data_IF_165461382352
#
_entry.id   IF_165461382352
#
_cell.length_a   1.000
_cell.length_b   1.000
_cell.length_c   1.000
_cell.angle_alpha   90.00
_cell.angle_beta   90.00
_cell.angle_gamma   90.00
#
_symmetry.space_group_name_H-M   'P 1'
#
loop_
_entity.id
_entity.type
_entity.pdbx_description
1 polymer ?
#
# COMPACT_ATOMS: atom_id res chain seq x y z
N UNK A 1 -1.79 8.21 29.61
CA UNK A 1 -2.55 9.63 29.55
C UNK A 1 -3.15 9.83 28.78
N UNK A 2 -4.76 10.01 29.09
CA UNK A 2 -5.82 10.40 27.51
C UNK A 2 -5.35 11.64 26.90
N UNK A 3 -5.11 11.35 25.32
CA UNK A 3 -5.12 12.67 24.59
C UNK A 3 -6.47 12.83 23.95
N UNK A 4 -7.24 13.52 24.49
CA UNK A 4 -8.39 14.09 24.11
C UNK A 4 -8.23 15.31 22.75
N UNK A 5 -7.06 15.42 22.42
CA UNK A 5 -6.89 16.21 21.02
C UNK A 5 -6.89 15.11 19.79
N UNK A 6 -6.09 14.54 20.20
CA UNK A 6 -6.41 12.93 19.40
C UNK A 6 -7.92 12.68 19.36
N UNK A 7 -8.15 12.27 20.51
CA UNK A 7 -9.89 11.55 20.36
C UNK A 7 -10.84 12.81 19.95
N UNK A 8 -10.56 13.89 19.87
CA UNK A 8 -11.61 14.35 19.53
C UNK A 8 -11.42 14.50 17.39
N UNK A 9 -9.91 14.30 17.09
CA UNK A 9 -9.72 14.29 15.67
C UNK A 9 -10.08 13.02 15.37
N UNK A 10 -10.18 11.62 16.30
CA UNK A 10 -10.51 10.37 15.66
C UNK A 10 -11.68 10.62 15.28
N UNK A 11 -12.52 11.29 16.10
CA UNK A 11 -14.12 11.96 16.01
C UNK A 11 -14.46 12.43 15.04
N UNK A 12 -14.20 13.37 14.65
CA UNK A 12 -14.21 14.40 13.65
C UNK A 12 -13.75 13.58 12.25
N UNK A 13 -13.15 12.98 12.49
CA UNK A 13 -12.76 11.92 11.28
C UNK A 13 -13.77 10.89 10.94
N UNK A 14 -14.45 9.87 11.83
CA UNK A 14 -15.60 9.52 12.33
C UNK A 14 -16.85 9.93 11.64
N UNK A 15 -16.99 11.49 12.01
CA UNK A 15 -18.17 12.11 11.56
C UNK A 15 -18.19 12.71 10.40
N UNK A 16 -17.15 12.89 9.52
CA UNK A 16 -17.18 13.40 8.25
C UNK A 16 -17.88 13.03 7.60
N UNK A 17 -18.35 13.74 6.32
CA UNK A 17 -19.69 13.39 5.31
C UNK A 17 -19.19 13.19 4.13
N UNK A 18 -17.28 14.39 3.96
CA UNK A 18 -17.02 14.73 2.71
C UNK A 18 -15.64 13.69 2.77
N UNK A 19 -15.30 14.09 1.26
CA UNK A 19 -14.13 13.41 1.14
C UNK A 19 -12.61 14.54 2.26
N UNK A 20 -12.74 15.66 1.34
CA UNK A 20 -12.26 16.74 1.96
C UNK A 20 -12.33 17.15 3.26
N UNK A 21 -13.30 16.89 4.32
CA UNK A 21 -13.08 17.16 5.29
C UNK A 21 -12.54 15.55 6.05
N UNK A 22 -13.02 14.38 5.73
CA UNK A 22 -11.97 13.18 5.79
C UNK A 22 -10.46 13.39 5.88
N UNK A 23 -10.08 14.11 4.52
CA UNK A 23 -8.22 14.44 4.62
C UNK A 23 -7.80 15.51 5.51
N UNK A 24 -8.42 16.29 5.77
CA UNK A 24 -8.45 17.04 6.87
C UNK A 24 -8.05 16.33 8.41
N UNK A 25 -9.00 15.72 8.70
CA UNK A 25 -9.31 15.22 9.91
C UNK A 25 -7.87 14.26 9.87
N UNK A 26 -7.76 13.12 8.54
CA UNK A 26 -6.54 12.63 8.46
C UNK A 26 -5.23 13.27 9.15
N UNK A 27 -5.15 14.29 8.56
CA UNK A 27 -3.96 15.14 8.34
C UNK A 27 -3.84 16.00 10.04
N UNK A 28 -4.75 16.22 10.73
CA UNK A 28 -4.91 16.47 12.01
C UNK A 28 -4.09 15.74 12.96
N UNK A 29 -4.90 14.32 12.63
CA UNK A 29 -4.35 13.13 13.12
C UNK A 29 -2.98 12.81 13.37
N UNK A 30 -2.51 12.81 11.79
CA UNK A 30 -1.25 12.60 11.55
C UNK A 30 0.03 13.54 12.34
N UNK A 31 -0.49 14.90 12.31
CA UNK A 31 0.17 15.82 13.23
C UNK A 31 0.08 15.57 14.51
N UNK A 32 -0.97 14.92 14.88
CA UNK A 32 -1.00 14.50 16.72
C UNK A 32 0.05 13.62 16.92
N UNK A 33 -0.40 12.64 16.23
CA UNK A 33 0.70 11.27 16.19
C UNK A 33 2.51 11.71 16.59
N UNK A 34 2.24 12.34 15.30
CA UNK A 34 4.01 12.84 15.33
C UNK A 34 4.55 13.63 16.08
N UNK A 35 3.76 14.73 17.40
CA UNK A 35 4.11 15.46 18.24
C UNK A 35 4.11 14.48 19.56
N UNK A 36 3.50 13.44 19.56
CA UNK A 36 2.90 12.30 20.37
C UNK A 36 4.33 11.17 20.16
N UNK A 37 4.81 11.01 19.68
CA UNK A 37 6.00 10.58 18.92
C UNK A 37 5.62 8.63 19.79
N UNK A 38 4.27 8.37 19.65
CA UNK A 38 4.24 7.03 20.74
C UNK A 38 4.83 5.66 20.09
N UNK A 39 4.44 5.85 18.50
CA UNK A 39 5.80 4.64 18.05
C UNK A 39 7.10 5.17 17.22
N UNK A 40 8.02 4.06 16.78
CA UNK A 40 8.73 4.52 15.72
C UNK A 40 8.38 3.91 14.83
N UNK A 41 8.24 4.47 13.56
CA UNK A 41 7.82 3.99 12.13
C UNK A 41 8.66 3.74 10.97
N UNK A 42 8.65 2.33 11.18
CA UNK A 42 10.19 1.53 10.81
C UNK A 42 9.74 1.46 9.32
N UNK A 43 10.12 2.00 8.10
CA UNK A 43 10.17 1.46 6.52
C UNK A 43 10.91 0.64 6.49
N UNK A 44 10.37 -0.97 6.45
CA UNK A 44 11.25 -1.63 6.37
C UNK A 44 10.59 -2.70 5.42
N UNK A 45 10.59 -3.00 4.19
CA UNK A 45 10.38 -4.03 3.24
C UNK A 45 9.71 -5.28 3.72
N UNK A 46 8.20 -5.35 3.56
CA UNK A 46 7.34 -6.50 4.22
C UNK A 46 8.25 -8.06 3.16
N UNK A 47 8.06 -7.67 2.14
CA UNK A 47 8.92 -8.52 1.33
C UNK A 47 9.37 -8.01 0.06
N UNK A 48 10.44 -9.26 -0.47
CA UNK A 48 10.70 -8.92 -1.91
C UNK A 48 10.64 -9.90 -3.15
N UNK A 49 9.97 -9.23 -3.63
CA UNK A 49 9.56 -10.56 -5.28
C UNK A 49 10.61 -10.37 -6.21
N UNK A 50 10.80 -11.78 -6.60
CA UNK A 50 11.80 -12.02 -7.89
C UNK A 50 11.26 -11.53 -9.15
N UNK A 51 10.83 -11.22 -10.62
CA UNK A 51 10.19 -11.32 -11.34
C UNK A 51 10.71 -11.80 -12.75
N UNK A 52 10.52 -12.85 -13.66
CA UNK A 52 10.96 -12.56 -14.62
C UNK A 52 10.78 -11.18 -15.77
N UNK A 53 11.70 -10.36 -16.24
CA UNK A 53 11.64 -9.46 -17.44
C UNK A 53 10.43 -9.84 -18.47
N UNK A 54 10.28 -10.67 -18.56
CA UNK A 54 9.34 -11.41 -19.50
C UNK A 54 7.57 -11.56 -19.12
N UNK A 55 7.86 -11.33 -17.93
CA UNK A 55 6.38 -11.14 -17.19
C UNK A 55 5.72 -9.34 -17.33
N UNK A 56 4.57 -9.68 -17.98
CA UNK A 56 4.12 -8.53 -17.91
C UNK A 56 2.61 -8.42 -17.27
N UNK A 57 2.24 -7.65 -16.67
CA UNK A 57 0.63 -7.31 -15.87
C UNK A 57 0.96 -7.58 -14.59
N UNK A 58 1.96 -7.98 -14.12
CA UNK A 58 2.30 -7.19 -12.60
C UNK A 58 1.97 -5.57 -12.30
N UNK A 59 1.83 -5.82 -11.24
CA UNK A 59 1.50 -4.62 -10.43
C UNK A 59 1.64 -4.60 -8.78
N UNK A 60 1.99 -3.37 -8.38
CA UNK A 60 1.99 -3.47 -6.55
C UNK A 60 1.08 -2.56 -6.37
N UNK A 61 0.04 -2.86 -5.78
CA UNK A 61 -0.93 -1.91 -4.84
C UNK A 61 -0.67 -2.69 -3.26
N UNK A 62 -0.61 -1.44 -2.61
CA UNK A 62 -0.75 -1.43 -1.47
C UNK A 62 0.60 -2.36 -0.95
N UNK A 63 1.70 -2.85 -0.94
CA UNK A 63 2.74 -3.26 -1.19
C UNK A 63 2.37 -4.92 -1.52
N UNK A 64 1.78 -5.20 -1.91
CA UNK A 64 1.01 -6.35 -2.37
C UNK A 64 1.39 -6.52 -3.77
N UNK A 65 2.12 -7.97 -4.25
CA UNK A 65 1.90 -7.97 -5.96
C UNK A 65 0.68 -8.67 -6.40
N UNK A 66 -0.18 -7.33 -7.54
CA UNK A 66 -1.62 -8.04 -8.31
C UNK A 66 -1.16 -8.89 -9.18
N UNK A 67 -1.76 -9.46 -10.17
CA UNK A 67 -1.64 -9.82 -11.34
C UNK A 67 -3.41 -10.05 -11.86
N UNK A 68 -3.84 -9.37 -12.49
CA UNK A 68 -5.28 -9.45 -13.28
C UNK A 68 -5.07 -10.09 -14.48
N UNK A 69 -3.94 -9.94 -14.82
CA UNK A 69 -3.82 -10.81 -16.53
C UNK A 69 -2.16 -11.40 -16.25
N UNK A 70 -2.03 -12.43 -16.62
CA UNK A 70 -1.10 -12.84 -16.67
C UNK A 70 -0.20 -12.84 -17.86
N UNK A 71 0.97 -11.90 -18.64
CA UNK A 71 1.12 -11.93 -19.93
C UNK A 71 2.82 -12.25 -20.17
N UNK A 72 3.21 -12.22 -21.22
CA UNK A 72 4.42 -12.40 -22.04
C UNK A 72 4.61 -11.34 -22.57
N UNK A 73 5.68 -10.91 -22.81
CA UNK A 73 6.74 -10.02 -23.90
C UNK A 73 6.46 -10.78 -25.01
N UNK A 74 5.87 -10.14 -26.10
CA UNK A 74 5.75 -10.82 -27.77
C UNK A 74 7.47 -11.32 -28.21
N UNK A 75 7.01 -12.09 -28.77
CA UNK A 75 8.37 -12.87 -29.49
C UNK A 75 8.93 -13.73 -28.42
N UNK A 76 8.42 -13.97 -27.03
CA UNK A 76 9.11 -14.86 -25.91
C UNK A 76 8.24 -16.23 -25.32
N UNK A 77 7.18 -16.23 -25.85
CA UNK A 77 6.11 -17.69 -26.28
C UNK A 77 6.70 -18.28 -26.80
N UNK A 78 8.24 -19.07 -26.80
CA UNK A 78 8.82 -20.28 -27.21
C UNK A 78 8.33 -21.25 -26.02
N UNK A 79 7.33 -21.84 -26.63
CA UNK A 79 7.07 -23.33 -25.17
C UNK A 79 8.57 -23.84 -25.01
N UNK A 80 9.52 -23.67 -25.15
CA UNK A 80 10.59 -24.12 -25.05
C UNK A 80 10.74 -24.96 -23.44
N UNK A 81 9.97 -24.15 -22.83
CA UNK A 81 10.19 -25.03 -21.52
C UNK A 81 8.83 -26.54 -21.58
N UNK A 82 8.16 -26.38 -22.39
CA UNK A 82 7.07 -27.53 -22.84
C UNK A 82 8.39 -28.81 -23.59
N UNK A 83 9.53 -28.65 -23.55
CA UNK A 83 10.36 -30.47 -24.14
C UNK A 83 11.52 -30.00 -23.27
N UNK A 84 11.62 -31.24 -22.91
CA UNK A 84 11.06 -32.38 -23.04
C UNK A 84 12.42 -33.25 -22.00
N UNK A 85 12.15 -34.68 -21.07
CA UNK A 85 11.29 -35.87 -21.60
C UNK A 85 10.46 -36.31 -20.76
#
# INVERSE_FOLDING_TARGET
>A
MADQTLDAAIDTYRSALTRIDRDRAKQAIAARLADLRPAIVLHAPLAVTLLSRTLTGVQFVDDLPRLDRLGFAPGRTDDSWIREP
#
